data_IF_349987657496
#
_entry.id   IF_349987657496
#
_cell.length_a   1.000
_cell.length_b   1.000
_cell.length_c   1.000
_cell.angle_alpha   90.00
_cell.angle_beta   90.00
_cell.angle_gamma   90.00
#
_symmetry.space_group_name_H-M   'P 1'
#
loop_
_entity.id
_entity.type
_entity.pdbx_description
1 polymer ?
#
# COMPACT_ATOMS: atom_id res chain seq x y z
N UNK A 1 -2.97 -41.18 -44.59
CA UNK A 1 -3.06 -40.43 -45.74
C UNK A 1 -4.27 -39.15 -45.36
N UNK A 2 -3.99 -38.51 -44.04
CA UNK A 2 -3.62 -36.58 -44.82
C UNK A 2 -4.83 -36.39 -45.87
N UNK A 3 -5.33 -35.52 -45.90
CA UNK A 3 -5.42 -33.91 -44.80
C UNK A 3 -6.85 -33.31 -45.12
N UNK A 4 -6.87 -32.07 -44.13
CA UNK A 4 -8.12 -31.06 -44.04
C UNK A 4 -7.14 -30.27 -44.32
N UNK A 5 -7.26 -29.17 -45.19
CA UNK A 5 -7.97 -28.05 -44.87
C UNK A 5 -9.01 -27.11 -45.85
N UNK A 6 -9.87 -26.18 -45.41
CA UNK A 6 -10.37 -24.95 -46.05
C UNK A 6 -10.35 -24.23 -47.11
N UNK A 7 -11.32 -23.09 -47.43
CA UNK A 7 -11.14 -21.75 -47.61
C UNK A 7 -12.17 -20.86 -48.39
N UNK A 8 -12.88 -20.53 -47.18
CA UNK A 8 -14.28 -19.28 -48.29
C UNK A 8 -13.46 -18.54 -48.56
N UNK A 9 -13.43 -17.27 -49.40
CA UNK A 9 -13.64 -16.19 -49.85
C UNK A 9 -14.17 -15.54 -50.50
N UNK A 10 -15.10 -14.41 -50.06
CA UNK A 10 -15.85 -13.46 -51.34
C UNK A 10 -15.29 -12.23 -50.84
N UNK A 11 -14.89 -11.36 -51.86
CA UNK A 11 -14.72 -9.85 -51.86
C UNK A 11 -15.89 -9.05 -52.64
N UNK A 12 -16.11 -8.19 -51.96
CA UNK A 12 -17.24 -6.61 -52.33
C UNK A 12 -17.78 -6.61 -53.42
N UNK A 13 -19.09 -5.91 -53.30
CA UNK A 13 -19.47 -4.85 -54.50
C UNK A 13 -21.15 -5.08 -54.59
N UNK A 14 -21.76 -4.36 -54.51
CA UNK A 14 -21.48 -2.62 -55.00
C UNK A 14 -23.18 -1.78 -54.03
N UNK A 15 -22.28 -0.75 -53.98
CA UNK A 15 -23.73 -0.01 -52.80
C UNK A 15 -24.22 1.33 -54.54
N UNK A 16 -25.40 1.39 -54.33
CA UNK A 16 -25.75 2.71 -55.21
C UNK A 16 -26.40 3.33 -55.04
N UNK A 17 -26.16 4.37 -55.58
CA UNK A 17 -26.45 6.17 -54.80
C UNK A 17 -27.77 6.10 -55.23
N UNK A 18 -28.77 6.58 -54.27
CA UNK A 18 -29.56 7.62 -54.80
C UNK A 18 -29.85 8.37 -53.40
N UNK A 19 -28.83 9.82 -53.24
CA UNK A 19 -29.68 11.04 -52.45
C UNK A 19 -31.07 10.91 -52.46
N UNK A 20 -31.82 11.38 -50.78
CA UNK A 20 -32.92 12.18 -50.86
C UNK A 20 -32.00 13.34 -49.57
N UNK A 21 -32.34 14.64 -49.93
CA UNK A 21 -32.26 15.64 -48.67
C UNK A 21 -33.53 15.91 -48.07
N UNK A 22 -33.46 16.08 -47.22
CA UNK A 22 -34.45 16.99 -46.41
C UNK A 22 -34.22 16.65 -44.60
N UNK A 23 -33.70 17.64 -43.48
CA UNK A 23 -34.43 18.77 -43.80
C UNK A 23 -34.70 18.86 -42.45
N UNK A 24 -33.94 19.22 -41.21
CA UNK A 24 -35.08 19.86 -39.85
C UNK A 24 -33.75 20.63 -39.23
N UNK A 25 -33.47 21.47 -38.90
CA UNK A 25 -32.45 22.39 -38.15
C UNK A 25 -33.19 22.16 -36.19
N UNK A 26 -32.70 20.91 -35.82
CA UNK A 26 -33.11 21.42 -34.23
C UNK A 26 -32.11 22.12 -33.43
N UNK A 27 -32.05 23.38 -33.21
CA UNK A 27 -31.66 23.89 -31.71
C UNK A 27 -30.95 23.01 -31.32
N UNK A 28 -29.89 22.71 -30.48
CA UNK A 28 -29.90 21.96 -29.57
C UNK A 28 -29.14 22.72 -28.47
N UNK A 29 -30.14 22.88 -27.56
CA UNK A 29 -29.36 23.46 -25.98
C UNK A 29 -28.24 22.87 -25.72
N UNK A 30 -27.27 23.62 -25.65
CA UNK A 30 -25.89 22.98 -25.41
C UNK A 30 -25.76 23.20 -23.56
N UNK A 31 -26.93 22.19 -22.60
CA UNK A 31 -26.54 22.14 -21.56
C UNK A 31 -25.50 21.73 -21.52
N UNK A 32 -24.43 23.17 -20.98
CA UNK A 32 -22.78 22.96 -20.42
C UNK A 32 -22.96 22.06 -18.89
N UNK A 33 -23.17 21.30 -18.60
CA UNK A 33 -22.99 20.08 -17.20
C UNK A 33 -21.89 20.82 -16.35
N UNK A 34 -21.81 21.48 -15.44
CA UNK A 34 -20.69 21.88 -14.50
C UNK A 34 -20.31 20.81 -14.65
N UNK A 35 -18.77 20.26 -15.51
CA UNK A 35 -17.76 19.58 -14.83
C UNK A 35 -17.45 19.80 -13.48
N UNK A 36 -17.50 18.49 -12.86
CA UNK A 36 -17.53 18.86 -10.93
C UNK A 36 -15.99 18.96 -11.59
N UNK A 37 -15.44 19.79 -10.85
CA UNK A 37 -13.93 20.31 -10.37
C UNK A 37 -13.57 18.70 -10.06
N UNK A 38 -13.19 17.97 -10.47
CA UNK A 38 -11.98 16.91 -9.85
C UNK A 38 -10.93 17.63 -9.05
N UNK A 39 -11.04 17.66 -7.51
CA UNK A 39 -9.95 18.12 -6.62
C UNK A 39 -8.40 17.38 -6.98
N UNK A 40 -7.63 18.60 -7.79
CA UNK A 40 -6.36 17.82 -7.98
C UNK A 40 -5.73 16.63 -7.21
N UNK A 41 -5.92 15.93 -7.30
CA UNK A 41 -5.31 14.38 -7.02
C UNK A 41 -3.83 14.38 -7.33
N UNK A 42 -2.78 15.08 -6.69
CA UNK A 42 -1.40 15.02 -7.14
C UNK A 42 -0.92 15.93 -5.53
N UNK A 43 -0.65 14.84 -4.62
CA UNK A 43 0.18 14.64 -3.36
C UNK A 43 1.08 14.06 -3.59
N UNK A 44 2.04 13.52 -4.98
CA UNK A 44 3.14 12.80 -5.57
C UNK A 44 3.74 13.84 -5.92
N UNK A 45 4.21 14.50 -5.65
CA UNK A 45 5.41 15.62 -6.08
C UNK A 45 6.89 15.20 -5.26
N UNK A 46 7.76 14.94 -5.71
CA UNK A 46 8.51 15.09 -4.68
C UNK A 46 9.08 15.84 -3.66
N UNK A 47 9.32 15.51 -2.33
CA UNK A 47 9.06 16.38 -1.44
C UNK A 47 10.22 16.96 -0.69
N UNK A 48 11.10 17.96 -0.18
CA UNK A 48 12.29 18.56 0.90
C UNK A 48 11.41 18.10 2.13
N UNK A 49 12.31 17.23 2.95
CA UNK A 49 12.30 16.70 4.41
C UNK A 49 13.04 17.46 4.93
N UNK A 50 12.64 17.75 6.34
CA UNK A 50 13.83 18.56 7.27
C UNK A 50 14.66 17.87 7.88
N UNK A 51 15.74 18.13 8.80
CA UNK A 51 16.74 17.06 9.30
C UNK A 51 16.46 15.75 10.38
N UNK A 52 16.74 14.89 10.57
CA UNK A 52 16.27 13.76 10.75
C UNK A 52 16.03 13.82 12.29
N UNK A 53 16.31 15.02 13.32
CA UNK A 53 16.16 15.36 14.29
C UNK A 53 14.59 16.02 14.39
N UNK A 54 14.04 16.64 13.14
CA UNK A 54 13.09 16.94 13.24
C UNK A 54 11.85 15.63 13.12
N UNK A 55 12.53 14.94 11.81
CA UNK A 55 11.41 14.44 11.48
C UNK A 55 11.23 13.36 12.70
N UNK A 56 12.07 12.98 13.44
CA UNK A 56 12.30 11.68 14.35
C UNK A 56 11.62 12.54 15.97
N UNK A 57 11.09 13.65 16.08
CA UNK A 57 11.17 14.29 17.46
C UNK A 57 10.01 13.55 17.95
N UNK A 58 9.75 13.98 19.34
CA UNK A 58 8.30 13.59 20.17
C UNK A 58 7.10 14.33 19.24
N UNK A 59 6.00 13.86 19.13
CA UNK A 59 4.95 14.65 18.61
C UNK A 59 3.85 14.23 19.09
N UNK A 60 3.03 14.99 19.35
CA UNK A 60 1.17 14.73 19.23
C UNK A 60 0.77 14.61 18.26
N UNK A 61 -0.31 13.37 18.07
CA UNK A 61 -1.03 13.40 17.04
C UNK A 61 -2.41 12.55 17.55
N UNK A 62 -3.32 13.29 16.88
CA UNK A 62 -4.65 12.89 17.51
C UNK A 62 -4.86 12.72 18.89
N UNK A 63 -4.50 13.40 19.91
CA UNK A 63 -4.72 13.45 20.88
C UNK A 63 -3.51 12.81 21.99
N UNK A 64 -2.43 11.36 20.90
CA UNK A 64 -1.91 10.68 21.62
C UNK A 64 -0.11 11.34 21.39
N UNK A 65 0.93 11.10 22.50
CA UNK A 65 1.83 11.76 22.76
C UNK A 65 3.09 10.33 22.23
N UNK A 66 3.46 10.71 21.20
CA UNK A 66 4.73 10.02 20.50
C UNK A 66 5.94 10.32 21.29
N UNK A 67 6.71 9.35 21.60
CA UNK A 67 7.95 9.67 21.88
C UNK A 67 9.00 9.93 20.57
N UNK A 68 9.79 10.59 20.42
CA UNK A 68 11.13 11.01 19.91
C UNK A 68 11.79 9.14 19.49
N UNK A 69 11.85 9.22 18.31
CA UNK A 69 12.50 7.87 17.91
C UNK A 69 14.86 8.01 18.08
N UNK A 70 14.95 7.38 18.75
CA UNK A 70 16.61 7.81 18.89
C UNK A 70 17.11 7.38 17.77
N UNK A 71 16.60 7.81 16.73
CA UNK A 71 17.36 7.91 15.45
C UNK A 71 18.86 7.48 15.06
N UNK A 72 19.66 8.18 16.17
CA UNK A 72 21.11 8.10 15.94
C UNK A 72 21.40 6.91 16.59
N UNK A 73 20.68 5.86 17.04
CA UNK A 73 20.90 4.82 16.96
C UNK A 73 20.16 3.57 15.96
N UNK A 74 19.92 3.91 15.15
CA UNK A 74 19.54 3.08 14.22
C UNK A 74 20.38 3.45 12.51
N UNK A 75 20.54 2.20 11.91
CA UNK A 75 21.28 2.52 10.80
C UNK A 75 20.92 3.79 9.67
N UNK A 76 21.36 4.93 9.70
CA UNK A 76 21.34 5.73 8.62
C UNK A 76 20.10 5.43 7.19
N UNK A 77 20.68 4.15 7.00
CA UNK A 77 19.94 3.68 5.77
C UNK A 77 18.68 3.15 5.68
N UNK A 78 18.46 3.64 6.83
CA UNK A 78 16.92 3.17 7.07
C UNK A 78 15.89 4.11 7.83
N UNK A 79 16.55 5.51 7.72
CA UNK A 79 15.74 7.05 8.01
C UNK A 79 15.41 6.86 6.63
N UNK A 80 14.13 7.96 6.97
CA UNK A 80 13.41 8.22 5.37
C UNK A 80 13.74 9.13 4.77
N UNK A 81 13.86 8.99 3.75
CA UNK A 81 15.33 9.83 1.92
C UNK A 81 14.34 9.56 1.23
N UNK A 82 14.41 10.48 0.04
CA UNK A 82 14.05 10.84 -1.02
C UNK A 82 15.42 9.57 -2.15
N UNK A 83 14.98 8.98 -3.22
CA UNK A 83 15.85 8.34 -3.53
C UNK A 83 15.51 8.28 -4.74
N UNK A 84 16.08 7.66 -6.03
CA UNK A 84 15.69 7.44 -7.21
C UNK A 84 15.07 6.08 -7.23
N UNK A 85 13.52 6.18 -7.82
CA UNK A 85 12.68 4.88 -8.34
C UNK A 85 13.66 3.83 -8.30
N UNK A 86 13.57 2.47 -7.30
CA UNK A 86 14.38 1.70 -8.38
C UNK A 86 13.21 0.59 -9.53
N UNK A 87 11.94 0.88 -8.83
CA UNK A 87 11.03 -0.16 -8.97
C UNK A 87 9.91 -0.04 -10.58
N UNK A 88 10.58 1.52 -11.25
CA UNK A 88 10.00 1.80 -12.19
C UNK A 88 8.38 1.86 -12.41
N UNK A 89 7.57 1.81 -11.04
CA UNK A 89 6.33 1.90 -10.96
C UNK A 89 5.37 3.16 -11.30
N UNK A 90 4.48 3.37 -11.33
CA UNK A 90 3.51 4.58 -11.41
C UNK A 90 3.42 5.38 -9.92
N UNK A 91 3.71 6.36 -9.93
CA UNK A 91 3.06 7.61 -8.94
C UNK A 91 2.35 7.22 -8.09
N UNK A 92 2.35 7.15 -6.93
CA UNK A 92 1.50 6.48 -5.95
C UNK A 92 1.05 5.31 -5.52
N UNK A 93 2.25 4.52 -6.40
CA UNK A 93 2.77 3.15 -6.10
C UNK A 93 3.22 3.18 -4.77
N UNK A 94 2.84 1.92 -3.70
CA UNK A 94 3.59 1.39 -3.00
C UNK A 94 4.61 0.30 -3.30
N UNK A 95 5.64 0.21 -3.18
CA UNK A 95 5.90 -0.54 -3.42
C UNK A 95 7.38 -1.17 -2.62
N UNK A 96 7.74 -2.64 -2.42
CA UNK A 96 7.97 -2.86 -0.75
C UNK A 96 9.26 -3.83 -1.38
N UNK A 97 10.43 -3.84 -0.98
CA UNK A 97 11.50 -4.57 -1.00
C UNK A 97 11.69 -5.80 0.07
N UNK A 98 11.22 -7.23 0.07
CA UNK A 98 11.84 -7.38 1.77
C UNK A 98 12.77 -7.91 2.08
N UNK A 99 13.97 -8.40 1.13
CA UNK A 99 15.36 -8.55 1.52
C UNK A 99 15.78 -7.04 1.86
N UNK A 100 16.02 -6.50 1.15
CA UNK A 100 16.39 -5.26 1.97
C UNK A 100 15.76 -3.96 2.86
N UNK A 101 14.57 -4.61 3.17
CA UNK A 101 14.03 -4.72 4.04
C UNK A 101 13.29 -2.35 4.10
N UNK A 102 12.76 -2.15 2.52
CA UNK A 102 12.76 -1.31 2.27
C UNK A 102 11.02 -0.88 1.85
N UNK A 103 10.54 0.33 2.42
CA UNK A 103 9.16 0.26 1.61
C UNK A 103 9.29 1.75 0.78
N UNK A 104 8.73 1.62 -0.74
CA UNK A 104 9.10 2.89 -1.26
C UNK A 104 7.73 3.37 -1.69
N UNK A 105 7.49 4.65 -1.66
CA UNK A 105 6.47 5.28 -2.34
C UNK A 105 6.90 6.11 -3.34
N UNK A 106 6.64 5.38 -4.48
CA UNK A 106 6.49 6.09 -5.75
C UNK A 106 5.96 7.60 -5.95
N UNK A 107 6.67 8.42 -6.36
CA UNK A 107 6.63 9.84 -6.93
C UNK A 107 6.84 10.55 -7.82
N UNK A 108 6.67 11.65 -8.59
CA UNK A 108 6.77 12.17 -9.60
C UNK A 108 8.53 11.91 -10.05
N UNK A 109 8.63 12.33 -11.29
CA UNK A 109 10.01 12.79 -11.60
C UNK A 109 11.39 11.61 -11.44
N UNK A 110 10.78 10.43 -11.46
CA UNK A 110 11.53 9.17 -10.90
C UNK A 110 11.97 9.13 -9.96
N UNK A 111 11.40 9.00 -8.92
CA UNK A 111 11.61 9.08 -7.68
C UNK A 111 10.68 8.52 -6.58
N UNK A 112 10.96 8.16 -5.82
CA UNK A 112 10.24 7.12 -4.88
C UNK A 112 11.16 7.89 -2.75
N UNK A 113 9.97 8.26 -2.51
CA UNK A 113 10.30 8.10 -0.58
C UNK A 113 10.67 6.84 0.05
N UNK A 114 11.60 6.64 0.28
CA UNK A 114 11.97 5.34 0.95
C UNK A 114 12.16 5.37 2.68
N UNK A 115 11.54 4.18 2.96
CA UNK A 115 11.46 4.43 4.34
C UNK A 115 12.05 2.68 4.77
N UNK A 116 12.57 2.91 5.69
CA UNK A 116 12.98 1.54 6.77
C UNK A 116 12.01 0.67 6.99
N UNK A 117 11.89 -0.30 7.38
CA UNK A 117 10.58 -1.12 7.78
C UNK A 117 11.13 -2.44 8.50
N UNK A 118 10.62 -3.32 9.05
CA UNK A 118 11.01 -4.71 9.71
C UNK A 118 9.64 -5.49 9.05
N UNK A 119 9.75 -6.68 8.47
CA UNK A 119 8.88 -7.49 7.68
C UNK A 119 8.91 -8.93 8.52
N UNK A 120 8.26 -9.76 8.74
CA UNK A 120 8.32 -11.10 9.04
C UNK A 120 8.94 -11.99 8.42
N UNK A 121 9.42 -13.32 8.57
CA UNK A 121 9.80 -14.61 7.89
C UNK A 121 8.94 -14.62 6.56
N UNK A 122 7.56 -14.79 6.76
CA UNK A 122 6.54 -15.26 6.05
C UNK A 122 6.14 -13.88 5.09
N UNK A 123 6.44 -12.70 5.36
CA UNK A 123 6.04 -11.68 4.55
C UNK A 123 7.18 -11.43 3.45
N UNK A 124 8.52 -12.42 3.38
CA UNK A 124 9.30 -13.25 2.53
C UNK A 124 8.78 -13.80 1.82
N UNK A 125 7.42 -15.05 1.87
CA UNK A 125 6.81 -15.76 0.94
C UNK A 125 5.54 -14.86 0.06
N UNK A 126 5.34 -13.99 0.31
CA UNK A 126 3.91 -13.15 0.24
C UNK A 126 4.85 -12.40 -0.84
N UNK A 127 4.55 -12.71 -1.95
CA UNK A 127 5.35 -11.75 -3.24
C UNK A 127 3.95 -11.50 -3.93
N UNK A 128 3.60 -10.33 -4.36
CA UNK A 128 2.26 -9.99 -5.55
C UNK A 128 1.86 -8.78 -5.29
N UNK A 129 1.01 -8.45 -5.91
CA UNK A 129 0.29 -7.50 -6.02
C UNK A 129 -1.26 -7.40 -4.95
N UNK A 130 -1.25 -6.02 -4.55
CA UNK A 130 -2.71 -6.08 -3.52
C UNK A 130 -2.80 -4.62 -3.71
N UNK A 131 -3.91 -3.54 -2.91
CA UNK A 131 -4.43 -2.29 -3.06
C UNK A 131 -4.39 -1.89 -1.52
N UNK A 132 -4.04 -0.87 -1.62
CA UNK A 132 -4.37 -0.19 0.11
C UNK A 132 -6.05 -0.17 -0.24
N UNK A 133 -6.67 -1.13 0.48
CA UNK A 133 -7.92 -0.08 0.47
C UNK A 133 -9.29 0.39 1.46
N UNK A 134 -8.70 0.08 2.74
CA UNK A 134 -8.41 0.85 3.61
C UNK A 134 -7.38 1.42 4.59
N UNK A 135 -7.63 2.36 5.55
CA UNK A 135 -6.90 3.01 6.25
C UNK A 135 -7.40 3.21 7.75
N UNK A 136 -6.33 3.14 8.43
CA UNK A 136 -7.28 3.94 9.99
C UNK A 136 -5.84 4.60 11.15
N UNK A 137 -6.44 5.91 11.04
CA UNK A 137 -5.12 6.54 12.42
C UNK A 137 -5.63 6.06 13.52
N UNK A 138 -4.72 5.76 14.50
CA UNK A 138 -4.84 5.09 15.80
C UNK A 138 -5.91 3.33 15.72
N UNK A 139 -5.35 2.79 15.45
CA UNK A 139 -6.71 1.45 14.98
C UNK A 139 -6.40 1.16 16.74
N UNK A 140 -8.05 0.36 16.52
CA UNK A 140 -7.75 -0.92 18.02
C UNK A 140 -6.90 -1.89 17.12
N UNK A 141 -6.60 -2.64 18.26
CA UNK A 141 -5.54 -3.57 17.85
C UNK A 141 -5.89 -4.62 18.33
N UNK A 142 -6.79 -5.66 18.08
CA UNK A 142 -7.57 -7.07 18.25
C UNK A 142 -6.53 -7.96 17.81
N UNK A 143 -5.79 -8.77 18.89
CA UNK A 143 -5.27 -9.98 19.06
C UNK A 143 -5.90 -11.24 18.12
N UNK A 144 -5.21 -12.18 17.03
CA UNK A 144 -5.86 -13.06 16.75
C UNK A 144 -5.96 -14.22 17.64
N UNK A 145 -7.30 -14.90 17.85
CA UNK A 145 -7.52 -16.24 18.59
C UNK A 145 -6.11 -17.05 18.39
N UNK A 146 -5.34 -17.42 17.77
CA UNK A 146 -4.67 -18.24 17.60
C UNK A 146 -3.42 -17.61 18.46
N UNK A 147 -3.09 -16.40 18.70
CA UNK A 147 -2.20 -15.77 19.03
C UNK A 147 -2.37 -15.28 20.45
N UNK A 148 -3.77 -15.30 20.76
CA UNK A 148 -3.63 -15.35 22.49
C UNK A 148 -3.80 -17.11 22.36
N UNK A 149 -3.77 -18.35 22.07
CA UNK A 149 -3.89 -19.49 22.30
C UNK A 149 -2.19 -19.82 22.84
N UNK A 150 -1.84 -19.24 22.22
CA UNK A 150 0.00 -18.93 22.20
C UNK A 150 0.89 -18.38 23.60
N UNK A 151 -0.18 -16.85 23.53
CA UNK A 151 0.14 -16.23 24.60
C UNK A 151 -1.37 -15.61 25.57
N UNK A 152 -1.32 -16.51 26.46
CA UNK A 152 -2.94 -16.74 27.08
C UNK A 152 -3.11 -14.82 27.71
N UNK A 153 -1.27 -14.61 27.99
CA UNK A 153 -2.02 -12.98 28.83
C UNK A 153 -2.68 -11.88 27.55
N UNK A 154 -2.52 -12.41 26.42
CA UNK A 154 -2.85 -11.43 25.46
C UNK A 154 -4.66 -11.21 25.44
N UNK A 155 -5.37 -12.81 26.17
CA UNK A 155 -6.69 -12.86 26.16
C UNK A 155 -7.47 -11.36 26.80
N UNK A 156 -6.88 -10.65 27.73
CA UNK A 156 -7.68 -9.26 28.35
C UNK A 156 -7.55 -8.16 27.34
N UNK A 157 -6.99 -8.63 25.97
CA UNK A 157 -7.08 -7.76 24.94
C UNK A 157 -8.33 -7.86 23.60
N UNK A 158 -8.63 -9.55 24.19
CA UNK A 158 -10.27 -9.78 23.10
C UNK A 158 -11.21 -9.38 22.80
N UNK A 159 -11.48 -8.02 23.04
CA UNK A 159 -12.23 -7.36 23.10
C UNK A 159 -11.65 -6.21 22.12
N UNK A 160 -10.36 -5.85 21.94
CA UNK A 160 -9.93 -4.90 21.37
C UNK A 160 -8.58 -4.24 22.56
N UNK A 161 -7.47 -3.93 22.30
CA UNK A 161 -6.85 -2.92 22.96
C UNK A 161 -7.33 -1.64 22.39
N UNK A 162 -6.86 -0.60 23.32
CA UNK A 162 -7.06 0.67 22.68
C UNK A 162 -6.20 1.47 22.25
N UNK A 163 -6.59 2.18 21.24
CA UNK A 163 -5.23 3.04 20.52
C UNK A 163 -4.22 3.37 21.45
N UNK A 164 -3.42 3.49 21.02
CA UNK A 164 -2.02 4.26 21.49
C UNK A 164 -0.93 4.28 21.32
N UNK A 165 0.42 5.17 22.20
CA UNK A 165 1.30 5.14 22.12
C UNK A 165 2.09 3.20 22.20
N UNK A 166 1.94 2.52 22.92
CA UNK A 166 2.22 1.26 22.81
C UNK A 166 1.61 0.25 22.10
N UNK A 167 0.60 0.44 21.03
CA UNK A 167 -0.16 -0.37 20.50
C UNK A 167 0.67 -1.34 19.22
N UNK A 168 0.71 -2.58 19.41
CA UNK A 168 1.11 -3.68 17.95
C UNK A 168 1.40 -2.53 17.15
N UNK A 169 0.11 -2.22 16.22
CA UNK A 169 -0.19 -1.61 15.19
C UNK A 169 0.18 -0.64 15.30
N UNK A 170 0.88 0.47 16.40
CA UNK A 170 1.44 2.01 16.27
C UNK A 170 0.20 2.86 15.66
N UNK A 171 0.53 3.98 15.31
CA UNK A 171 0.28 5.18 14.70
C UNK A 171 -1.11 4.94 13.78
N UNK A 172 -0.69 4.13 12.75
CA UNK A 172 -1.06 4.35 11.81
C UNK A 172 -1.54 2.83 11.25
N UNK A 173 -2.24 2.07 10.49
CA UNK A 173 -2.41 1.22 9.83
C UNK A 173 -3.15 1.16 8.10
N UNK A 174 -2.48 0.59 7.19
CA UNK A 174 -3.35 0.57 6.21
C UNK A 174 -3.13 -1.15 5.76
N UNK A 175 -4.19 -1.60 5.15
CA UNK A 175 -4.99 -2.50 4.87
C UNK A 175 -5.29 -2.96 3.80
N UNK A 176 -4.26 -4.31 3.23
CA UNK A 176 -4.33 -4.57 2.45
C UNK A 176 -4.97 -5.49 1.49
N UNK A 177 -5.57 -5.56 0.39
CA UNK A 177 -6.87 -6.21 -0.23
C UNK A 177 -6.19 -6.96 -1.42
N UNK A 178 -6.45 -8.09 -1.67
CA UNK A 178 -6.24 -8.55 -3.28
C UNK A 178 -7.37 -8.95 -3.75
N UNK A 179 -8.25 -8.91 -5.07
CA UNK A 179 -9.56 -9.23 -5.25
C UNK A 179 -10.54 -9.27 -4.78
N UNK A 180 -10.94 -7.48 -3.89
CA UNK A 180 -11.86 -7.58 -3.07
C UNK A 180 -11.81 -8.66 -1.90
N UNK A 181 -10.55 -9.18 -1.18
CA UNK A 181 -10.57 -10.24 0.00
C UNK A 181 -9.47 -9.14 0.82
N UNK A 182 -9.69 -8.97 2.20
CA UNK A 182 -8.73 -8.55 3.48
C UNK A 182 -7.51 -10.24 2.91
N UNK A 183 -6.22 -8.87 3.02
CA UNK A 183 -4.87 -10.41 2.60
C UNK A 183 -4.52 -10.60 4.39
N UNK A 184 -4.97 -9.73 5.26
CA UNK A 184 -4.63 -9.98 6.79
C UNK A 184 -3.35 -9.41 6.56
N UNK A 185 -2.74 -8.95 6.01
CA UNK A 185 -1.11 -7.96 5.77
C UNK A 185 -1.60 -6.28 5.73
N UNK A 186 -0.47 -5.90 6.52
CA UNK A 186 -1.00 -4.90 6.86
C UNK A 186 0.29 -3.78 6.65
N UNK A 187 0.38 -2.57 6.22
CA UNK A 187 1.40 -1.69 6.68
C UNK A 187 1.29 -1.00 7.52
N UNK A 188 1.88 -1.04 8.82
CA UNK A 188 1.57 -0.24 10.25
C UNK A 188 2.81 0.31 10.99
N UNK A 189 2.46 1.13 12.01
CA UNK A 189 3.79 1.31 12.50
C UNK A 189 4.21 0.57 13.57
N UNK A 190 4.98 1.04 14.37
CA UNK A 190 5.55 -0.05 15.48
C UNK A 190 5.82 0.84 16.47
N UNK A 191 5.81 0.74 18.16
CA UNK A 191 6.49 1.03 19.22
C UNK A 191 8.05 1.22 19.10
N UNK A 192 7.93 -0.50 18.86
CA UNK A 192 9.95 -0.77 18.47
C UNK A 192 10.49 -0.43 17.61
N UNK A 193 10.95 0.89 17.43
CA UNK A 193 11.94 1.16 17.01
C UNK A 193 12.96 0.32 16.67
N UNK A 194 13.97 -0.31 17.65
CA UNK A 194 14.73 -1.23 17.51
C UNK A 194 14.76 -2.26 16.31
N UNK A 195 13.50 -2.58 16.05
CA UNK A 195 12.97 -3.47 15.23
C UNK A 195 13.50 -3.02 13.79
N UNK A 196 13.66 -1.65 13.48
CA UNK A 196 13.65 -1.80 11.97
C UNK A 196 14.96 -2.09 11.40
N UNK A 197 14.62 -2.89 10.13
CA UNK A 197 15.57 -3.22 9.58
C UNK A 197 15.92 -4.79 9.81
N UNK A 198 15.09 -5.07 10.71
CA UNK A 198 15.31 -6.90 10.94
C UNK A 198 14.17 -7.47 10.82
N UNK A 199 14.44 -8.82 10.57
CA UNK A 199 12.94 -9.71 10.24
C UNK A 199 12.13 -10.01 11.63
N UNK A 200 11.15 -9.57 11.52
CA UNK A 200 10.03 -10.06 12.69
C UNK A 200 9.29 -11.55 12.47
N UNK A 201 8.33 -11.41 13.20
CA UNK A 201 8.10 -12.79 13.59
C UNK A 201 6.33 -13.01 12.40
N UNK A 202 5.74 -11.74 12.29
CA UNK A 202 4.58 -11.64 11.26
C UNK A 202 4.53 -11.42 10.00
N UNK A 203 3.60 -11.68 9.02
CA UNK A 203 4.40 -11.27 7.51
C UNK A 203 3.82 -9.74 7.29
N UNK A 204 3.33 -8.88 8.37
CA UNK A 204 3.22 -7.18 8.12
C UNK A 204 4.50 -6.32 8.07
N UNK A 205 4.44 -5.24 7.25
CA UNK A 205 5.18 -4.68 7.40
C UNK A 205 5.20 -3.59 8.63
N UNK A 206 6.30 -3.20 9.12
CA UNK A 206 6.74 -2.69 10.37
C UNK A 206 7.13 -1.60 9.88
N UNK A 207 6.33 0.08 10.48
CA UNK A 207 7.35 1.20 9.98
C UNK A 207 7.31 1.94 11.48
N UNK A 208 8.57 2.65 11.31
CA UNK A 208 8.47 3.87 12.58
C UNK A 208 6.95 4.48 12.60
N UNK A 209 6.51 5.13 13.75
CA UNK A 209 5.35 5.55 14.05
C UNK A 209 5.54 7.02 13.10
N UNK A 210 6.64 8.08 13.30
CA UNK A 210 6.15 8.54 11.97
C UNK A 210 6.93 9.10 10.64
N UNK A 211 7.13 7.68 10.66
CA UNK A 211 7.31 7.45 8.94
C UNK A 211 5.82 7.14 8.67
N UNK A 212 5.41 5.80 9.41
CA UNK A 212 3.77 5.69 9.19
C UNK A 212 3.02 6.90 8.68
N UNK A 213 2.91 7.64 9.88
CA UNK A 213 1.77 9.10 9.85
C UNK A 213 2.27 9.48 8.27
N UNK A 214 3.50 10.08 7.97
CA UNK A 214 4.21 10.37 7.01
C UNK A 214 3.56 9.45 5.47
N UNK A 215 3.33 8.07 5.75
CA UNK A 215 3.24 7.61 4.39
C UNK A 215 1.06 7.36 4.30
N UNK A 216 0.63 7.35 5.77
CA UNK A 216 -1.25 7.54 5.79
C UNK A 216 -0.99 8.69 4.81
N UNK A 217 -0.59 10.07 5.57
CA UNK A 217 -0.92 10.86 4.94
C UNK A 217 -1.51 11.71 3.39
N UNK A 218 -0.10 10.37 2.46
CA UNK A 218 0.11 10.72 1.00
C UNK A 218 -0.69 9.71 0.55
N UNK A 219 -1.43 8.49 1.23
CA UNK A 219 -2.18 7.68 0.77
C UNK A 219 -3.85 7.90 0.55
N UNK A 220 -4.35 8.42 -0.22
CA UNK A 220 -5.94 9.37 -0.91
C UNK A 220 -6.81 8.43 -1.47
N UNK A 221 -6.39 7.78 -2.11
CA UNK A 221 -7.82 6.63 -2.42
C UNK A 221 -6.51 5.00 -2.63
N UNK A 222 -7.54 4.71 -3.22
CA UNK A 222 -7.02 3.12 -3.50
C UNK A 222 -5.66 2.47 -4.27
N UNK A 223 -4.64 2.47 -3.26
CA UNK A 223 -2.99 2.81 -3.84
C UNK A 223 -2.25 1.25 -3.85
N UNK A 224 -2.21 1.08 -5.30
CA UNK A 224 -1.54 -0.33 -5.61
C UNK A 224 -0.16 -0.71 -4.73
N UNK A 225 -0.10 -1.62 -4.30
CA UNK A 225 1.07 -1.88 -3.41
C UNK A 225 1.42 -3.52 -3.98
N UNK A 226 3.44 -3.77 -4.64
CA UNK A 226 4.04 -4.22 -4.93
C UNK A 226 5.01 -4.85 -3.94
N UNK A 227 4.86 -6.06 -3.76
CA UNK A 227 5.93 -6.65 -3.00
C UNK A 227 6.81 -7.65 -3.73
N UNK A 228 7.99 -7.39 -3.45
CA UNK A 228 8.98 -8.22 -3.83
C UNK A 228 9.74 -8.72 -3.24
N UNK A 229 10.59 -10.01 -3.48
CA UNK A 229 11.78 -10.50 -2.46
C UNK A 229 12.46 -9.65 -2.41
N UNK A 230 13.02 -9.09 -3.71
CA UNK A 230 14.23 -8.05 -4.32
C UNK A 230 14.22 -7.56 -5.28
N UNK A 231 14.26 -6.30 -5.13
CA UNK A 231 13.87 -5.35 -6.35
C UNK A 231 15.19 -4.78 -7.17
N UNK A 232 16.69 -5.62 -6.74
CA UNK A 232 17.99 -5.52 -8.04
C UNK A 232 17.72 -6.72 -8.77
N UNK A 233 18.61 -5.93 -9.99
CA UNK A 233 18.55 -7.43 -11.06
C UNK A 233 19.72 -8.53 -10.47
N UNK A 234 18.88 -9.76 -10.52
CA UNK A 234 19.65 -10.86 -10.22
C UNK A 234 19.11 -12.12 -9.13
N UNK A 235 18.32 -11.19 -8.49
CA UNK A 235 17.26 -12.43 -7.37
C UNK A 235 15.74 -13.24 -8.44
N UNK A 236 16.60 -14.44 -8.71
CA UNK A 236 15.98 -15.42 -8.84
C UNK A 236 13.79 -15.62 -9.05
N UNK A 237 13.25 -15.10 -9.86
CA UNK A 237 11.83 -15.32 -10.24
C UNK A 237 11.72 -16.97 -9.85
N UNK A 238 11.33 -17.61 -8.66
CA UNK A 238 10.98 -18.62 -8.46
C UNK A 238 9.85 -18.24 -7.38
N UNK A 239 8.63 -18.37 -8.68
CA UNK A 239 7.47 -18.26 -7.64
C UNK A 239 7.37 -19.45 -6.97
N UNK A 240 7.25 -19.70 -5.58
CA UNK A 240 7.02 -20.35 -4.82
C UNK A 240 5.42 -19.99 -4.35
N UNK A 241 4.34 -21.13 -4.70
CA UNK A 241 2.85 -20.74 -4.72
C UNK A 241 3.37 -21.95 -3.30
N UNK A 242 3.67 -21.40 -2.07
CA UNK A 242 3.17 -22.44 -1.20
C UNK A 242 2.72 -21.21 0.24
N UNK A 243 1.80 -21.83 0.92
CA UNK A 243 1.33 -21.62 2.14
C UNK A 243 1.62 -21.54 3.11
N UNK A 244 2.21 -20.91 3.58
CA UNK A 244 2.58 -20.80 4.83
C UNK A 244 2.02 -19.79 5.89
N UNK A 245 0.96 -20.23 6.19
CA UNK A 245 -0.18 -19.55 7.64
C UNK A 245 0.60 -18.28 8.16
N UNK A 246 0.65 -17.27 7.08
CA UNK A 246 1.41 -16.02 8.14
C UNK A 246 -0.12 -16.02 8.84
N UNK A 247 0.73 -15.86 10.41
CA UNK A 247 -0.20 -15.09 11.66
C UNK A 247 -0.80 -14.07 11.12
N UNK A 248 -1.94 -12.86 11.16
CA UNK A 248 -2.47 -12.05 11.09
C UNK A 248 -1.86 -11.30 11.97
N UNK A 249 -1.48 -10.23 12.14
CA UNK A 249 -1.09 -9.41 13.46
C UNK A 249 -2.50 -8.64 14.38
N UNK A 250 -3.63 -8.74 13.40
CA UNK A 250 -4.78 -8.48 13.67
C UNK A 250 -6.07 -9.61 13.34
N UNK A 251 -7.44 -8.97 13.75
CA UNK A 251 -8.57 -10.08 13.61
C UNK A 251 -9.52 -9.30 12.46
N UNK A 252 -8.57 -8.32 11.45
CA UNK A 252 -9.09 -7.84 10.29
C UNK A 252 -9.08 -6.20 10.45
N UNK A 253 -10.17 -5.66 9.29
CA UNK A 253 -10.71 -3.98 9.24
C UNK A 253 -11.37 -3.78 10.45
N UNK A 254 -10.72 -2.95 11.36
CA UNK A 254 -11.60 -2.16 12.55
C UNK A 254 -12.33 -1.51 12.19
N UNK A 255 -13.56 -1.30 12.92
CA UNK A 255 -14.60 -0.44 12.95
C UNK A 255 -14.22 1.26 12.45
N UNK A 256 -14.87 2.03 12.16
CA UNK A 256 -14.46 3.18 11.10
C UNK A 256 -13.08 3.66 10.54
N UNK A 257 -12.52 2.44 10.18
CA UNK A 257 -11.32 2.47 9.13
C UNK A 257 -12.18 3.56 7.69
N UNK A 258 -11.11 4.34 7.39
CA UNK A 258 -11.75 5.04 6.30
C UNK A 258 -11.37 3.80 4.83
N UNK A 259 -12.73 3.69 4.36
CA UNK A 259 -12.05 3.09 3.00
C UNK A 259 -12.43 4.21 2.01
N UNK A 260 -10.79 3.48 1.30
CA UNK A 260 -10.51 4.68 -0.21
C UNK A 260 -11.14 4.43 -0.98
N UNK A 261 -11.52 5.16 -1.80
CA UNK A 261 -12.74 4.87 -2.81
C UNK A 261 -11.45 6.11 -3.97
#
# INVERSE_FOLDING_TARGET
MTDNPNSDGRFFGRMNRRAFVGGAASFGLAGTLPALAQTPRSNTTVPTFAGPSTLYAAITDGGHNLPAIPYEKLDKRFLRQVVIDPSLSKPGTIVVDATAKFLYFVVENGKAIRYGVSLGKAGFEWTGKANVEYKKAWPVWTPPPEMIERKPELAQYANGMPPGPKSPLGARALYLFRNGKDTMYRLHGTPEWSSIGKNASSGCVRMLNQDVIDLYSRVSGPTPVAVHHSMYLGANMSGGSSSATTEPIDAGVPEGAEKLE
#
